data_IF_598601959814
#
_entry.id   IF_598601959814
#
_cell.length_a   1.000
_cell.length_b   1.000
_cell.length_c   1.000
_cell.angle_alpha   90.00
_cell.angle_beta   90.00
_cell.angle_gamma   90.00
#
_symmetry.space_group_name_H-M   'P 1'
#
loop_
_entity.id
_entity.type
_entity.pdbx_description
1 polymer ?
#
# COMPACT_ATOMS: atom_id res chain seq x y z
N UNK A 1 -18.43 -7.84 -8.62
CA UNK A 1 -17.52 -8.39 -10.08
C UNK A 1 -16.38 -9.07 -9.66
N UNK A 2 -15.82 -9.95 -10.38
CA UNK A 2 -14.63 -10.26 -10.20
C UNK A 2 -13.74 -9.53 -11.06
N UNK A 3 -12.50 -8.89 -9.78
CA UNK A 3 -11.11 -8.22 -10.79
C UNK A 3 -10.02 -8.63 -10.31
N UNK A 4 -8.96 -8.74 -10.30
CA UNK A 4 -7.78 -8.34 -10.02
C UNK A 4 -7.13 -9.77 -8.57
N UNK A 5 -8.39 -10.81 -9.45
CA UNK A 5 -8.22 -12.00 -8.32
C UNK A 5 -9.19 -12.11 -7.14
N UNK A 6 -10.27 -11.03 -6.98
CA UNK A 6 -11.22 -10.61 -6.00
C UNK A 6 -12.36 -10.31 -6.00
N UNK A 7 -13.36 -10.65 -5.46
CA UNK A 7 -14.93 -10.28 -5.67
C UNK A 7 -14.86 -9.19 -4.99
N UNK A 8 -15.48 -8.05 -5.94
CA UNK A 8 -15.72 -7.04 -5.25
C UNK A 8 -17.71 -6.47 -5.31
N UNK A 9 -17.57 -5.63 -4.35
CA UNK A 9 -19.31 -5.89 -4.14
C UNK A 9 -19.52 -4.06 -3.49
N UNK A 10 -20.94 -3.28 -4.17
CA UNK A 10 -21.17 -2.23 -3.75
C UNK A 10 -22.38 -2.40 -3.33
N UNK A 11 -22.59 -1.77 -1.64
CA UNK A 11 -23.81 -1.84 -1.27
C UNK A 11 -24.36 -0.82 -1.98
N UNK A 12 -23.74 0.48 -2.49
CA UNK A 12 -24.95 1.53 -3.12
C UNK A 12 -25.78 0.74 -4.19
N UNK A 13 -26.83 1.83 -4.57
CA UNK A 13 -27.85 1.83 -6.04
C UNK A 13 -26.85 2.11 -7.17
N UNK A 14 -25.75 2.74 -6.89
CA UNK A 14 -25.31 3.67 -8.01
C UNK A 14 -24.13 3.75 -7.78
N UNK A 15 -23.16 2.37 -8.61
CA UNK A 15 -21.86 2.30 -8.36
C UNK A 15 -21.35 2.89 -9.48
N UNK A 16 -19.99 3.51 -8.77
CA UNK A 16 -18.64 4.07 -9.55
C UNK A 16 -18.09 3.25 -10.41
N UNK A 17 -18.02 3.75 -11.59
CA UNK A 17 -17.10 2.91 -12.23
C UNK A 17 -15.77 2.17 -11.33
N UNK A 18 -15.76 1.25 -11.66
CA UNK A 18 -14.34 0.47 -10.97
C UNK A 18 -12.59 1.16 -11.70
N UNK A 19 -12.02 1.29 -10.24
CA UNK A 19 -10.85 1.86 -11.21
C UNK A 19 -10.12 1.39 -12.41
N UNK A 20 -9.37 1.77 -12.94
CA UNK A 20 -8.36 0.65 -14.30
C UNK A 20 -6.77 1.03 -12.96
N UNK A 21 -6.24 0.67 -13.20
CA UNK A 21 -5.24 0.70 -11.96
C UNK A 21 -3.95 0.07 -12.51
N UNK A 22 -3.95 -0.98 -13.04
CA UNK A 22 -3.00 -1.82 -14.01
C UNK A 22 -3.23 -2.22 -15.28
N UNK A 23 -2.75 -3.07 -16.05
CA UNK A 23 -3.22 -2.93 -16.88
C UNK A 23 -2.03 -4.49 -16.85
N UNK A 24 -1.44 -3.94 -15.94
CA UNK A 24 -0.21 -5.30 -16.06
C UNK A 24 -0.87 -6.79 -15.55
N UNK A 25 -2.09 -6.51 -14.90
CA UNK A 25 -2.85 -7.84 -14.70
C UNK A 25 -3.47 -8.79 -15.42
N UNK A 26 -3.42 -7.96 -16.74
CA UNK A 26 -4.38 -8.44 -18.09
C UNK A 26 -3.03 -9.32 -18.85
N UNK A 27 -2.05 -9.08 -18.42
CA UNK A 27 -0.92 -9.34 -19.45
C UNK A 27 -0.26 -10.94 -19.04
N UNK A 28 -0.30 -12.13 -20.21
CA UNK A 28 0.21 -13.24 -19.60
C UNK A 28 1.22 -13.33 -19.36
N UNK A 29 2.24 -12.53 -19.59
CA UNK A 29 3.60 -12.45 -19.04
C UNK A 29 3.89 -12.10 -17.37
N UNK A 30 2.63 -11.43 -17.17
CA UNK A 30 2.98 -11.76 -14.97
C UNK A 30 2.22 -12.67 -14.23
N UNK A 31 3.07 -13.16 -13.93
CA UNK A 31 2.49 -14.50 -12.52
C UNK A 31 1.91 -13.86 -11.91
N UNK A 32 0.76 -14.43 -11.32
CA UNK A 32 -0.67 -13.49 -10.40
C UNK A 32 -0.58 -14.81 -9.24
N UNK A 33 -0.57 -13.88 -8.33
CA UNK A 33 -0.37 -15.03 -6.45
C UNK A 33 -1.16 -13.91 -5.84
N UNK A 34 -2.48 -14.24 -5.11
CA UNK A 34 -3.80 -13.78 -4.29
C UNK A 34 -2.97 -14.04 -2.98
N UNK A 35 -2.58 -13.94 -1.82
CA UNK A 35 -2.13 -13.97 -0.29
C UNK A 35 -3.67 -14.13 0.53
N UNK A 36 -3.56 -14.90 1.56
CA UNK A 36 -4.83 -14.67 2.36
C UNK A 36 -4.92 -13.47 2.76
N UNK A 37 -6.09 -12.51 2.90
CA UNK A 37 -6.88 -11.91 3.37
C UNK A 37 -6.44 -11.56 5.09
N UNK A 38 -5.47 -10.37 5.43
CA UNK A 38 -5.39 -10.22 6.73
C UNK A 38 -5.90 -9.03 7.68
N UNK A 39 -6.90 -10.01 8.78
CA UNK A 39 -7.37 -8.87 9.29
C UNK A 39 -7.41 -8.21 9.91
N UNK A 40 -7.15 -6.87 10.01
CA UNK A 40 -6.37 -5.67 11.24
C UNK A 40 -7.46 -4.64 11.82
N UNK A 41 -7.46 -4.64 13.09
CA UNK A 41 -7.54 -3.85 14.04
C UNK A 41 -7.46 -2.73 14.45
N UNK A 42 -7.83 -1.87 13.00
CA UNK A 42 -8.18 -0.83 12.81
C UNK A 42 -8.50 -0.32 11.60
N UNK A 43 -8.97 1.68 11.40
CA UNK A 43 -9.95 1.60 10.48
C UNK A 43 -9.40 1.09 8.86
N UNK A 44 -9.98 1.23 8.04
CA UNK A 44 -9.40 0.77 6.46
C UNK A 44 -8.98 2.50 6.17
N UNK A 45 -9.15 3.77 6.70
CA UNK A 45 -8.30 4.90 6.66
C UNK A 45 -7.14 4.38 7.05
N UNK A 46 -6.67 4.03 8.73
CA UNK A 46 -5.25 3.80 9.00
C UNK A 46 -4.48 3.22 8.21
N UNK A 47 -5.26 1.54 7.89
CA UNK A 47 -4.36 0.56 6.79
C UNK A 47 -3.82 1.49 5.54
N UNK A 48 -5.12 1.90 4.92
CA UNK A 48 -4.12 2.51 3.65
C UNK A 48 -3.39 3.54 3.94
N UNK A 49 -3.36 4.21 4.66
CA UNK A 49 -2.32 5.56 5.23
C UNK A 49 -0.87 4.83 5.74
N UNK A 50 -0.93 3.27 5.86
CA UNK A 50 0.31 3.23 6.56
C UNK A 50 0.69 2.40 5.24
N UNK A 51 -0.16 1.86 4.49
CA UNK A 51 0.45 1.57 3.15
C UNK A 51 1.43 2.22 2.27
N UNK A 52 0.31 3.62 2.29
CA UNK A 52 0.94 5.05 1.76
C UNK A 52 2.30 5.97 1.97
N UNK A 53 2.31 5.71 3.44
CA UNK A 53 3.62 6.11 4.18
C UNK A 53 4.95 5.22 3.89
N UNK A 54 6.41 6.15 3.51
CA UNK A 54 6.84 5.14 2.73
C UNK A 54 8.11 5.68 4.36
N UNK A 55 8.23 6.34 5.20
CA UNK A 55 8.59 6.90 6.68
C UNK A 55 9.15 5.80 7.10
N UNK A 56 7.85 5.44 7.25
CA UNK A 56 7.95 3.77 8.22
C UNK A 56 8.67 2.79 7.93
N UNK A 57 9.49 2.48 6.88
CA UNK A 57 10.13 1.08 5.97
C UNK A 57 11.24 1.02 7.07
N UNK A 58 12.34 2.16 7.35
CA UNK A 58 13.58 2.25 7.90
C UNK A 58 13.37 1.50 9.15
N UNK A 59 12.08 1.94 9.97
CA UNK A 59 11.71 1.69 11.30
C UNK A 59 10.90 0.62 11.95
N UNK A 60 10.33 0.02 10.88
CA UNK A 60 8.85 -1.44 10.41
C UNK A 60 9.35 -2.58 9.99
N UNK A 61 10.13 -1.85 8.76
CA UNK A 61 10.34 -3.59 7.66
C UNK A 61 11.66 -3.62 7.57
N UNK A 62 12.35 -3.32 9.05
CA UNK A 62 13.90 -4.39 9.39
C UNK A 62 14.24 -5.50 9.41
N UNK A 63 13.35 -6.34 9.46
CA UNK A 63 13.49 -7.78 9.35
C UNK A 63 13.26 -8.18 7.90
N UNK A 64 12.09 -7.40 7.13
CA UNK A 64 12.04 -8.15 5.85
C UNK A 64 13.00 -7.56 4.72
N UNK A 65 13.00 -6.02 4.52
CA UNK A 65 13.29 -5.51 3.39
C UNK A 65 14.38 -4.00 3.87
N UNK A 66 14.07 -3.11 4.32
CA UNK A 66 14.67 -1.82 4.63
C UNK A 66 15.75 -1.95 5.59
N UNK A 67 16.80 -1.18 5.43
CA UNK A 67 17.87 -1.03 6.39
C UNK A 67 17.93 0.03 7.07
N UNK A 68 17.87 -0.26 8.62
CA UNK A 68 17.42 0.48 9.92
C UNK A 68 18.25 1.67 9.64
N UNK A 69 19.13 1.56 8.84
CA UNK A 69 20.22 3.18 9.20
C UNK A 69 19.80 3.92 7.45
N UNK A 70 18.92 3.69 6.89
CA UNK A 70 18.60 4.08 5.87
C UNK A 70 17.22 4.99 5.83
N UNK A 71 17.33 5.96 6.88
CA UNK A 71 15.74 6.47 7.42
C UNK A 71 15.60 7.82 6.74
N UNK A 72 16.44 7.91 5.40
CA UNK A 72 15.75 9.07 4.83
C UNK A 72 14.63 9.20 3.91
N UNK A 73 13.57 9.94 3.92
CA UNK A 73 12.84 10.08 2.87
C UNK A 73 13.17 11.37 2.10
N UNK A 74 13.46 11.15 0.48
CA UNK A 74 13.36 12.03 -0.38
C UNK A 74 12.48 12.77 -0.66
N UNK A 75 12.46 14.09 -1.07
CA UNK A 75 11.39 15.30 -1.29
C UNK A 75 10.38 14.43 -2.62
N UNK A 76 9.13 14.80 -2.90
CA UNK A 76 8.58 14.20 -3.64
C UNK A 76 7.25 14.75 -3.81
N UNK A 77 6.51 14.75 -5.06
CA UNK A 77 5.03 15.15 -5.45
C UNK A 77 3.91 14.44 -5.64
N UNK A 78 3.02 15.39 -4.46
CA UNK A 78 1.95 14.02 -5.24
C UNK A 78 0.94 14.99 -5.89
N UNK A 79 0.11 14.26 -6.77
CA UNK A 79 -0.27 15.09 -8.11
C UNK A 79 -1.91 14.41 -7.20
N UNK A 80 -2.85 14.72 -7.24
CA UNK A 80 -4.18 15.04 -6.98
C UNK A 80 -5.53 15.10 -8.08
N UNK A 81 -6.30 14.20 -8.13
CA UNK A 81 -7.44 13.94 -9.25
C UNK A 81 -8.49 14.13 -8.81
N UNK A 82 -9.40 13.73 -9.33
CA UNK A 82 -11.27 14.06 -8.54
C UNK A 82 -11.46 12.82 -7.73
N UNK A 83 -10.66 11.57 -8.07
CA UNK A 83 -11.16 10.45 -7.16
C UNK A 83 -9.92 9.64 -6.90
N UNK A 84 -8.76 10.66 -6.24
CA UNK A 84 -7.49 9.74 -6.21
C UNK A 84 -6.09 10.69 -5.92
N UNK A 85 -5.36 9.99 -5.61
CA UNK A 85 -3.64 10.87 -5.76
C UNK A 85 -2.56 9.91 -6.06
N UNK A 86 -1.60 10.16 -6.59
CA UNK A 86 -0.62 9.50 -7.47
C UNK A 86 0.95 10.09 -7.19
N UNK A 87 1.73 9.24 -6.56
CA UNK A 87 3.27 9.76 -6.66
C UNK A 87 4.60 8.81 -6.86
N UNK A 88 5.19 9.13 -7.41
CA UNK A 88 6.33 8.68 -7.19
C UNK A 88 7.35 8.47 -5.92
N UNK A 89 7.90 7.69 -5.69
CA UNK A 89 8.94 7.35 -4.36
C UNK A 89 10.47 6.61 -4.74
N UNK A 90 11.08 7.88 -5.10
CA UNK A 90 12.46 6.95 -5.34
C UNK A 90 13.59 7.16 -4.41
N UNK A 91 13.54 5.97 -3.47
CA UNK A 91 14.83 6.22 -2.76
C UNK A 91 16.03 4.78 -2.65
N UNK A 92 16.39 4.75 -2.47
CA UNK A 92 17.67 3.78 -2.29
C UNK A 92 17.52 2.49 -0.75
N UNK A 93 16.43 2.49 -0.83
CA UNK A 93 15.56 1.75 0.24
C UNK A 93 15.31 0.25 -0.89
N UNK A 94 16.06 -0.95 -0.43
CA UNK A 94 16.05 -1.93 -1.20
C UNK A 94 14.62 -2.46 -1.01
N UNK A 95 13.75 -3.39 -2.09
CA UNK A 95 12.75 -4.07 -2.36
C UNK A 95 13.17 -5.95 -2.20
N UNK A 96 14.27 -6.03 -2.32
CA UNK A 96 14.69 -7.85 -1.77
C UNK A 96 14.90 -8.17 -0.52
N UNK A 97 14.38 -9.17 -0.52
CA UNK A 97 14.39 -9.31 1.07
C UNK A 97 15.39 -9.71 1.79
N UNK A 98 15.57 -9.15 2.96
CA UNK A 98 16.52 -9.39 4.05
C UNK A 98 17.26 -11.22 3.73
N UNK A 99 18.49 -11.23 3.42
CA UNK A 99 18.97 -13.20 3.45
C UNK A 99 18.48 -13.46 2.10
N UNK A 100 18.27 -12.77 1.35
CA UNK A 100 17.94 -13.15 -0.23
C UNK A 100 19.12 -13.39 -1.14
N UNK A 101 20.23 -13.09 -0.49
CA UNK A 101 21.20 -12.90 -1.27
C UNK A 101 21.10 -11.95 -2.71
N UNK A 102 20.25 -11.29 -2.68
CA UNK A 102 20.32 -10.58 -3.90
C UNK A 102 20.50 -9.17 -3.42
N UNK A 103 21.45 -8.10 -4.71
CA UNK A 103 21.86 -6.76 -3.92
C UNK A 103 21.43 -6.11 -5.31
N UNK A 104 21.37 -4.96 -5.27
CA UNK A 104 21.37 -3.67 -6.25
C UNK A 104 21.99 -2.79 -5.67
N UNK A 105 22.80 -2.77 -5.44
CA UNK A 105 24.13 -1.53 -5.26
C UNK A 105 23.54 -0.17 -5.88
N UNK A 106 24.08 0.79 -5.27
CA UNK A 106 23.35 2.16 -5.45
C UNK A 106 22.29 2.04 -6.37
N UNK A 107 21.02 1.60 -6.26
CA UNK A 107 20.15 1.14 -7.21
C UNK A 107 19.23 2.33 -6.56
N UNK A 108 18.30 3.38 -7.32
CA UNK A 108 17.31 3.79 -7.41
C UNK A 108 15.91 3.22 -7.58
N UNK A 109 15.29 2.80 -6.35
CA UNK A 109 14.06 2.32 -6.69
C UNK A 109 13.36 3.11 -6.30
N UNK A 110 12.28 2.77 -7.66
CA UNK A 110 10.90 3.89 -8.39
C UNK A 110 10.13 2.78 -7.90
N UNK A 111 9.01 4.18 -7.10
CA UNK A 111 7.68 3.07 -6.22
C UNK A 111 6.78 3.92 -6.80
N UNK A 112 5.88 3.54 -7.80
CA UNK A 112 4.66 4.25 -8.37
C UNK A 112 3.14 3.86 -7.89
N UNK A 113 2.62 5.05 -7.02
CA UNK A 113 1.43 4.46 -6.06
C UNK A 113 0.49 5.49 -6.46
N UNK A 114 -0.21 4.47 -6.81
CA UNK A 114 -1.79 5.16 -6.96
C UNK A 114 -3.09 4.73 -6.10
N UNK A 115 -3.46 5.82 -5.47
CA UNK A 115 -4.33 5.82 -4.51
C UNK A 115 -5.70 6.34 -4.89
N UNK A 116 -6.45 5.07 -4.72
CA UNK A 116 -8.01 5.47 -5.16
C UNK A 116 -9.34 5.34 -4.07
N UNK A 117 -9.92 6.47 -4.02
CA UNK A 117 -10.71 6.38 -2.73
C UNK A 117 -11.65 5.96 -2.38
N UNK A 118 -12.16 5.32 -1.09
CA UNK A 118 -11.59 6.03 -0.49
C UNK A 118 -10.41 4.86 0.31
N UNK A 119 -10.39 3.23 0.26
CA UNK A 119 -9.66 2.65 0.61
C UNK A 119 -9.13 1.82 -0.38
N UNK A 120 -8.66 2.02 -1.28
CA UNK A 120 -7.72 1.25 -2.25
C UNK A 120 -6.73 1.99 -3.09
N UNK A 121 -5.67 1.46 -2.73
CA UNK A 121 -4.16 1.78 -3.53
C UNK A 121 -3.20 0.75 -3.91
N UNK A 122 -2.49 1.21 -4.99
CA UNK A 122 -1.52 0.05 -6.05
C UNK A 122 -0.70 0.37 -6.27
N UNK A 123 0.32 -0.08 -5.63
CA UNK A 123 1.95 0.21 -5.89
C UNK A 123 2.50 -0.75 -6.99
N UNK A 124 3.33 0.01 -7.99
CA UNK A 124 4.08 -0.53 -8.53
C UNK A 124 5.70 -0.42 -8.57
N UNK A 125 6.23 -1.09 -7.61
CA UNK A 125 7.33 -1.61 -7.70
C UNK A 125 8.76 -1.26 -9.01
N UNK A 126 9.76 -0.88 -9.47
CA UNK A 126 9.98 -1.14 -10.84
C UNK A 126 11.56 -1.64 -10.06
N UNK A 127 11.55 -2.92 -10.87
CA UNK A 127 12.97 -4.16 -10.47
C UNK A 127 13.53 -3.44 -11.36
N UNK A 128 15.38 -3.89 -11.94
CA UNK A 128 16.43 -3.46 -12.64
C UNK A 128 15.64 -4.51 -14.08
N UNK A 129 14.92 -5.85 -13.67
CA UNK A 129 14.51 -6.79 -14.59
C UNK A 129 13.07 -6.90 -14.60
N UNK A 130 12.51 -6.31 -13.77
CA UNK A 130 10.78 -5.92 -13.96
C UNK A 130 9.81 -5.20 -13.54
N UNK A 131 8.59 -5.68 -13.26
CA UNK A 131 7.88 -4.93 -12.52
C UNK A 131 6.86 -5.67 -11.25
N UNK A 132 6.67 -5.37 -10.04
CA UNK A 132 6.30 -5.89 -9.74
C UNK A 132 4.89 -4.95 -8.60
N UNK A 133 3.79 -5.49 -9.15
CA UNK A 133 2.53 -4.19 -8.89
C UNK A 133 1.88 -5.61 -7.06
N UNK A 134 1.35 -4.12 -6.69
CA UNK A 134 0.86 -4.65 -5.04
C UNK A 134 -0.50 -3.97 -4.84
N UNK A 135 -1.57 -4.74 -5.01
CA UNK A 135 -3.13 -3.99 -4.80
C UNK A 135 -3.22 -4.22 -3.41
N UNK A 136 -3.31 -3.10 -2.79
CA UNK A 136 -4.11 -3.24 -1.23
C UNK A 136 -5.76 -2.23 -1.22
N UNK A 137 -6.49 -3.49 -0.92
CA UNK A 137 -8.00 -3.38 -0.71
C UNK A 137 -8.14 -3.41 0.72
N UNK A 138 -8.33 -2.23 1.09
CA UNK A 138 -8.85 -2.13 2.82
C UNK A 138 -10.55 -2.51 2.82
N UNK A 139 -10.95 -3.50 3.22
CA UNK A 139 -12.25 -3.59 3.35
C UNK A 139 -12.84 -3.25 5.12
N UNK A 140 -13.31 -2.38 5.12
CA UNK A 140 -14.31 -1.78 6.18
C UNK A 140 -14.83 -2.89 6.99
N UNK A 141 -15.09 -3.66 7.71
CA UNK A 141 -15.79 -4.79 8.57
C UNK A 141 -16.52 -4.01 9.38
N UNK A 142 -15.70 -2.61 10.40
CA UNK A 142 -16.59 -2.10 11.06
C UNK A 142 -16.19 -0.88 10.87
N UNK A 143 -16.08 0.19 12.12
CA UNK A 143 -15.41 1.48 12.17
C UNK A 143 -14.20 1.74 12.79
N UNK A 144 -13.79 0.04 13.32
CA UNK A 144 -12.45 0.34 14.32
C UNK A 144 -11.61 -0.82 13.92
N UNK A 145 -12.40 -1.83 12.64
CA UNK A 145 -11.85 -2.85 11.97
C UNK A 145 -12.20 -2.93 10.26
N UNK A 146 -10.30 -3.48 9.77
CA UNK A 146 -10.62 -3.81 8.23
C UNK A 146 -10.16 -5.17 7.81
N UNK A 147 -9.96 -5.26 6.59
CA UNK A 147 -9.73 -6.95 6.17
C UNK A 147 -9.15 -6.41 4.91
N UNK A 148 -7.65 -6.86 5.03
CA UNK A 148 -6.81 -5.95 3.96
C UNK A 148 -7.15 -7.41 2.85
N UNK A 149 -7.10 -7.04 1.66
CA UNK A 149 -6.26 -7.83 0.47
C UNK A 149 -5.34 -7.61 -0.14
N UNK A 150 -4.49 -8.59 -0.38
CA UNK A 150 -3.34 -7.82 -1.57
C UNK A 150 -2.86 -8.66 -2.61
N UNK A 151 -3.24 -8.81 -3.36
CA UNK A 151 -2.95 -9.38 -4.54
C UNK A 151 -2.02 -8.87 -5.14
N UNK A 152 -1.11 -9.57 -5.66
CA UNK A 152 0.39 -9.21 -6.39
C UNK A 152 0.48 -9.65 -8.01
N UNK A 153 0.53 -9.48 -8.40
CA UNK A 153 1.15 -10.06 -10.01
C UNK A 153 2.85 -9.22 -10.72
N UNK A 154 3.60 -10.16 -11.19
CA UNK A 154 5.10 -9.49 -11.40
C UNK A 154 5.45 -10.48 -12.90
N UNK A 155 6.23 -9.98 -13.45
CA UNK A 155 7.21 -10.61 -14.66
C UNK A 155 8.11 -10.80 -14.65
N UNK A 156 8.79 -11.14 -13.51
CA UNK A 156 10.69 -11.91 -13.51
C UNK A 156 10.37 -13.12 -11.87
N UNK A 157 10.92 -14.01 -12.34
CA UNK A 157 11.38 -14.76 -11.14
C UNK A 157 11.51 -14.43 -10.04
N UNK A 158 11.06 -14.70 -8.97
CA UNK A 158 10.55 -14.97 -7.46
C UNK A 158 10.13 -16.16 -7.09
N UNK A 159 10.89 -16.70 -7.06
CA UNK A 159 10.58 -18.10 -5.99
C UNK A 159 9.06 -18.85 -5.69
N UNK A 160 8.15 -20.07 -5.32
CA UNK A 160 6.84 -20.23 -5.80
C UNK A 160 6.33 -19.22 -5.18
N UNK A 161 4.86 -19.89 -5.26
CA UNK A 161 3.71 -18.97 -4.60
C UNK A 161 3.76 -18.55 -3.34
N UNK A 162 3.73 -19.56 -2.75
CA UNK A 162 4.13 -20.39 -1.70
C UNK A 162 5.20 -19.09 -0.49
N UNK A 163 6.68 -18.91 -1.32
CA UNK A 163 7.34 -18.26 -1.14
C UNK A 163 7.08 -16.38 -0.73
N UNK A 164 6.31 -16.31 -2.06
CA UNK A 164 5.59 -14.82 -2.08
C UNK A 164 4.49 -14.74 -1.08
N UNK A 165 3.94 -15.81 -0.85
CA UNK A 165 2.88 -15.45 0.36
C UNK A 165 3.26 -15.43 1.65
N UNK A 166 4.47 -16.49 1.98
CA UNK A 166 4.95 -16.02 3.42
C UNK A 166 5.74 -14.74 3.34
N UNK A 167 6.09 -14.05 2.37
CA UNK A 167 7.03 -12.66 2.35
C UNK A 167 6.03 -11.88 3.00
N UNK A 168 4.67 -11.74 1.40
CA UNK A 168 3.75 -10.71 1.94
C UNK A 168 3.35 -10.94 3.51
N UNK A 169 2.95 -12.14 3.72
CA UNK A 169 2.72 -12.31 4.99
C UNK A 169 3.40 -11.72 6.27
N UNK A 170 4.98 -11.81 6.27
CA UNK A 170 5.73 -11.30 7.07
C UNK A 170 6.20 -9.31 6.81
N UNK A 171 5.48 -9.41 5.77
CA UNK A 171 5.13 -7.66 5.61
C UNK A 171 4.25 -6.77 6.71
N UNK A 172 2.92 -7.47 6.13
CA UNK A 172 1.57 -6.71 6.72
C UNK A 172 1.87 -7.94 8.61
N UNK A 173 2.68 -8.40 8.69
CA UNK A 173 2.59 -8.80 10.29
C UNK A 173 3.51 -7.82 10.75
N UNK A 174 4.19 -6.70 9.97
CA UNK A 174 4.86 -5.88 10.80
C UNK A 174 4.35 -4.30 10.70
N UNK A 175 3.62 -4.29 9.73
CA UNK A 175 2.51 -3.09 9.67
C UNK A 175 1.06 -2.79 10.65
N UNK A 176 0.97 -4.34 10.40
CA UNK A 176 -0.18 -5.07 11.13
C UNK A 176 0.14 -4.39 12.78
N UNK A 177 1.30 -4.78 13.47
CA UNK A 177 1.60 -3.88 14.77
C UNK A 177 1.99 -2.95 14.61
N UNK A 178 2.05 -2.16 13.76
CA UNK A 178 2.49 -0.56 13.59
C UNK A 178 1.10 -0.11 14.19
N UNK A 179 -0.21 -0.58 13.09
CA UNK A 179 -1.43 0.19 12.28
C UNK A 179 -2.07 -0.23 13.43
N UNK A 180 -2.68 -1.19 14.51
CA UNK A 180 -2.97 -1.48 15.43
C UNK A 180 -2.76 -0.42 16.51
N UNK A 181 -1.48 -0.61 17.12
CA UNK A 181 -0.97 0.73 17.97
C UNK A 181 -1.63 1.99 18.21
N UNK A 182 -2.00 2.45 16.31
CA UNK A 182 -2.27 3.55 16.79
C UNK A 182 -3.72 4.25 17.18
N UNK A 183 -4.05 5.28 18.31
CA UNK A 183 -4.69 5.53 19.14
C UNK A 183 -5.02 7.58 19.20
N UNK A 184 -6.42 7.31 18.55
CA UNK A 184 -7.75 6.21 18.20
C UNK A 184 -7.26 5.38 17.24
N UNK A 185 -7.79 4.24 16.99
CA UNK A 185 -8.41 3.91 15.77
C UNK A 185 -9.12 3.75 14.95
N UNK A 186 -10.03 4.74 14.44
CA UNK A 186 -10.00 5.26 13.61
C UNK A 186 -9.17 6.60 13.12
N UNK A 187 -9.10 7.23 11.48
CA UNK A 187 -8.09 7.60 11.25
C UNK A 187 -9.04 9.28 11.62
N UNK A 188 -7.81 10.31 12.44
CA UNK A 188 -8.29 11.34 12.48
C UNK A 188 -8.20 12.20 11.08
N UNK A 189 -9.25 12.47 10.84
CA UNK A 189 -9.52 13.72 9.50
C UNK A 189 -8.85 15.07 9.80
N UNK A 190 -9.55 15.13 10.74
CA UNK A 190 -9.15 17.20 11.48
C UNK A 190 -7.30 16.98 12.24
N UNK A 191 -7.14 18.19 12.17
CA UNK A 191 -5.86 18.49 13.11
C UNK A 191 -5.31 17.85 14.14
N UNK A 192 -5.66 16.78 14.72
CA UNK A 192 -5.31 15.88 16.00
C UNK A 192 -4.07 15.23 15.82
N UNK A 193 -2.80 15.26 14.92
CA UNK A 193 -2.02 14.79 14.23
C UNK A 193 -1.26 15.63 13.99
N UNK A 194 0.02 15.71 14.36
CA UNK A 194 1.01 16.42 13.73
C UNK A 194 1.91 15.60 12.29
N UNK A 195 1.64 16.31 11.12
CA UNK A 195 2.18 16.14 10.35
C UNK A 195 3.51 16.78 9.28
N UNK A 196 4.89 16.12 8.90
CA UNK A 196 6.18 16.70 8.36
C UNK A 196 5.96 16.17 7.48
N UNK A 197 6.92 16.77 6.73
CA UNK A 197 7.40 16.76 5.14
C UNK A 197 7.05 15.08 4.32
N UNK A 198 7.76 14.62 5.04
CA UNK A 198 7.45 12.83 4.74
C UNK A 198 5.94 12.34 4.61
N UNK A 199 5.29 12.90 5.36
CA UNK A 199 3.82 12.62 5.05
C UNK A 199 2.91 13.17 4.39
N UNK A 200 3.49 13.79 2.82
CA UNK A 200 2.95 14.70 2.21
C UNK A 200 1.86 13.27 1.75
N UNK A 201 1.53 12.22 0.51
CA UNK A 201 0.72 11.53 0.46
C UNK A 201 -0.21 11.33 1.52
N UNK A 202 -0.40 10.96 2.70
CA UNK A 202 -0.83 10.91 4.20
C UNK A 202 -1.95 12.25 4.20
N UNK A 203 -1.28 13.43 3.70
CA UNK A 203 -2.15 14.79 4.15
C UNK A 203 -3.20 14.90 3.08
N UNK A 204 -2.67 14.66 1.91
CA UNK A 204 -3.58 14.43 0.79
C UNK A 204 -4.58 13.84 0.68
N UNK A 205 -4.01 12.75 1.72
CA UNK A 205 -4.96 11.28 1.44
C UNK A 205 -6.57 11.77 2.56
N UNK A 206 -6.00 12.33 3.46
CA UNK A 206 -6.77 12.86 4.52
C UNK A 206 -8.08 13.77 4.35
N UNK A 207 -7.32 14.89 3.29
CA UNK A 207 -7.64 15.89 2.91
C UNK A 207 -9.29 15.76 1.74
N UNK A 208 -8.72 14.73 0.85
CA UNK A 208 -10.07 13.72 0.09
C UNK A 208 -10.87 13.16 0.55
N UNK A 209 -10.28 12.49 1.62
CA UNK A 209 -11.36 11.70 2.81
C UNK A 209 -12.18 12.50 2.95
N UNK A 210 -12.09 13.58 3.87
CA UNK A 210 -13.04 14.93 4.79
C UNK A 210 -13.48 15.62 2.97
N UNK A 211 -12.46 15.70 2.14
CA UNK A 211 -13.73 16.73 0.91
C UNK A 211 -14.76 15.33 0.23
N UNK A 212 -14.88 13.78 0.83
CA UNK A 212 -15.96 13.60 0.32
C UNK A 212 -16.79 13.17 1.55
N UNK A 213 -16.87 13.56 2.54
CA UNK A 213 -17.59 14.10 3.44
C UNK A 213 -17.74 13.03 4.73
N UNK A 214 -16.32 12.08 4.42
CA UNK A 214 -16.22 11.49 5.58
C UNK A 214 -15.81 11.83 6.81
N UNK A 215 -16.34 11.62 7.93
CA UNK A 215 -15.84 12.27 9.23
C UNK A 215 -15.73 11.34 10.56
N UNK A 216 -14.30 11.98 10.79
CA UNK A 216 -14.15 10.93 12.06
C UNK A 216 -15.51 10.69 13.77
N UNK A 217 -16.69 9.76 13.25
CA UNK A 217 -17.89 10.00 14.29
C UNK A 217 -17.19 9.78 15.50
#
# INVERSE_FOLDING_TARGET
MERYGLVWTCLGTSPSPFPELSTDWDDPAFRKVTPDPVPIAASAGRQVEGFIDVAHFAHVHTTTFADPANTAVPAYSVQVDEDGLRFDYCSTVSNYAVGSGMTAQDFVWRRSFDVRLPYLAHLTVHFPNGRLNILNGASPVASDRSVLFSPVCFDFEIGTDEAVKDFNARIFAEDRLMVENQQPRHLPLEAAEASFAADLASVYYRRLLRQMGLSTA
#
